data_IF_572496259088
#
_entry.id   IF_572496259088
#
_cell.length_a   1.000
_cell.length_b   1.000
_cell.length_c   1.000
_cell.angle_alpha   90.00
_cell.angle_beta   90.00
_cell.angle_gamma   90.00
#
_symmetry.space_group_name_H-M   'P 1'
#
loop_
_entity.id
_entity.type
_entity.pdbx_description
1 polymer ?
#
# COMPACT_ATOMS: atom_id res chain seq x y z
N UNK A 1 15.24 -6.79 -6.58
CA UNK A 1 13.39 -6.64 -7.63
C UNK A 1 12.79 -7.44 -7.11
N UNK A 2 11.90 -6.77 -6.62
CA UNK A 2 10.68 -7.52 -5.82
C UNK A 2 9.07 -7.86 -6.74
N UNK A 3 8.27 -8.48 -6.40
CA UNK A 3 6.67 -8.72 -7.25
C UNK A 3 5.50 -8.05 -6.46
N UNK A 4 4.76 -6.98 -6.93
CA UNK A 4 4.05 -6.38 -6.03
C UNK A 4 2.45 -6.55 -6.64
N UNK A 5 1.92 -7.28 -6.04
CA UNK A 5 0.75 -7.44 -6.61
C UNK A 5 -0.34 -6.76 -6.34
N UNK A 6 -0.91 -5.63 -7.13
CA UNK A 6 -2.19 -5.06 -6.64
C UNK A 6 -3.73 -5.54 -6.80
N UNK A 7 -4.47 -5.81 -5.93
CA UNK A 7 -5.89 -6.08 -6.34
C UNK A 7 -7.22 -5.09 -6.28
N UNK A 8 -7.79 -4.93 -7.53
CA UNK A 8 -8.76 -3.41 -6.96
C UNK A 8 -9.83 -4.30 -6.82
N UNK A 9 -10.66 -3.11 -5.80
CA UNK A 9 -11.68 -3.92 -5.20
C UNK A 9 -13.18 -4.43 -5.96
N UNK A 10 -12.56 -4.53 -7.39
CA UNK A 10 -13.19 -5.63 -7.95
C UNK A 10 -12.87 -6.57 -8.52
N UNK A 11 -11.61 -7.01 -7.47
CA UNK A 11 -10.72 -8.26 -7.78
C UNK A 11 -10.01 -8.27 -8.86
N UNK A 12 -9.83 -6.77 -9.41
CA UNK A 12 -8.65 -7.47 -11.14
C UNK A 12 -7.21 -7.28 -10.32
N UNK A 13 -6.03 -7.98 -10.17
CA UNK A 13 -5.16 -8.09 -10.44
C UNK A 13 -4.03 -7.47 -11.09
N UNK A 14 -3.25 -6.76 -10.33
CA UNK A 14 -1.59 -6.38 -11.49
C UNK A 14 -0.76 -6.56 -10.95
N UNK A 15 0.43 -6.90 -11.42
CA UNK A 15 1.36 -7.35 -10.84
C UNK A 15 2.32 -6.24 -11.49
N UNK A 16 3.43 -5.65 -10.84
CA UNK A 16 4.47 -4.81 -10.91
C UNK A 16 5.89 -5.33 -10.12
N UNK A 17 7.13 -4.93 -11.18
CA UNK A 17 8.12 -5.89 -10.64
C UNK A 17 8.88 -4.51 -10.38
N UNK A 18 9.46 -3.89 -9.65
CA UNK A 18 10.71 -2.73 -8.64
C UNK A 18 11.23 -3.49 -8.22
N UNK A 19 12.48 -2.16 -7.53
CA UNK A 19 13.95 -2.29 -6.91
C UNK A 19 13.31 -2.09 -5.55
N UNK A 20 13.90 -2.55 -5.05
CA UNK A 20 14.30 -2.74 -3.38
C UNK A 20 14.11 -1.08 -2.94
N UNK A 21 14.05 -0.86 -2.22
CA UNK A 21 13.97 0.22 -0.98
C UNK A 21 13.22 1.56 -1.72
N UNK A 22 12.36 1.22 -3.11
CA UNK A 22 10.87 1.97 -3.06
C UNK A 22 10.12 1.67 -1.77
N UNK A 23 8.87 2.30 -2.10
CA UNK A 23 7.55 2.15 -1.56
C UNK A 23 6.77 1.72 -2.27
N UNK A 24 5.68 0.66 -1.81
CA UNK A 24 4.77 0.24 -2.06
C UNK A 24 3.83 1.18 -2.72
N UNK A 25 3.66 2.08 -2.21
CA UNK A 25 3.37 4.01 -3.21
C UNK A 25 3.99 4.00 -4.26
N UNK A 26 5.16 3.69 -4.38
CA UNK A 26 5.89 4.01 -5.81
C UNK A 26 5.77 3.38 -6.94
N UNK A 27 5.79 2.28 -6.07
CA UNK A 27 5.84 0.86 -7.21
C UNK A 27 4.11 0.95 -7.96
N UNK A 28 3.28 1.39 -7.05
CA UNK A 28 1.65 1.67 -7.80
C UNK A 28 2.12 2.90 -8.70
N UNK A 29 2.32 3.76 -8.57
CA UNK A 29 2.34 5.11 -8.83
C UNK A 29 3.21 5.52 -10.25
N UNK A 30 4.79 4.63 -10.58
CA UNK A 30 5.88 4.97 -11.15
C UNK A 30 4.95 4.01 -12.26
N UNK A 31 3.87 2.96 -11.91
CA UNK A 31 3.31 1.88 -13.20
C UNK A 31 2.18 1.98 -13.39
N UNK A 32 1.12 3.40 -12.82
CA UNK A 32 -0.12 3.91 -13.45
C UNK A 32 -0.91 2.70 -12.77
N UNK A 33 -0.69 2.26 -11.50
CA UNK A 33 -1.65 1.22 -10.51
C UNK A 33 -2.93 2.10 -10.35
N UNK A 34 -4.33 2.02 -10.75
CA UNK A 34 -5.17 2.65 -10.23
C UNK A 34 -5.70 2.40 -8.68
N UNK A 35 -6.35 3.29 -8.08
CA UNK A 35 -6.49 3.00 -7.29
C UNK A 35 -5.86 3.84 -5.63
N UNK A 36 -4.32 4.16 -6.48
CA UNK A 36 -3.43 4.83 -5.20
C UNK A 36 -3.23 6.29 -5.95
N UNK A 37 -3.25 7.29 -4.81
CA UNK A 37 -3.66 8.40 -5.56
C UNK A 37 -1.83 9.29 -5.03
N UNK A 38 -1.66 8.95 -3.64
CA UNK A 38 -0.54 9.47 -3.25
C UNK A 38 0.06 10.92 -3.28
N UNK A 39 -0.97 11.90 -3.54
CA UNK A 39 -1.23 13.26 -2.83
C UNK A 39 -0.47 14.14 -2.09
N UNK A 40 -0.01 13.34 -0.79
CA UNK A 40 1.52 14.33 -0.44
C UNK A 40 2.74 13.50 -0.68
N UNK A 41 2.87 12.92 -1.70
CA UNK A 41 3.97 12.23 -2.01
C UNK A 41 4.66 11.28 -1.51
N UNK A 42 4.22 10.49 -0.40
CA UNK A 42 5.03 9.85 0.71
C UNK A 42 5.26 10.67 1.84
N UNK A 43 4.66 11.64 2.17
CA UNK A 43 5.40 12.47 2.93
C UNK A 43 4.41 11.82 4.87
N UNK A 44 3.53 10.82 4.64
CA UNK A 44 2.47 10.31 5.45
C UNK A 44 2.13 11.88 6.20
N UNK A 45 1.17 12.36 5.49
CA UNK A 45 0.11 13.55 5.51
C UNK A 45 -0.56 13.46 4.67
N UNK A 46 -1.55 12.76 3.83
CA UNK A 46 -2.59 11.76 3.81
C UNK A 46 -3.04 11.02 3.51
N UNK A 47 -4.25 10.12 3.40
CA UNK A 47 -4.40 9.33 3.51
C UNK A 47 -4.59 8.27 2.40
N UNK A 48 -4.50 8.96 1.02
CA UNK A 48 -4.58 8.76 -0.17
C UNK A 48 -3.72 8.02 -0.96
N UNK A 49 -2.95 6.75 -0.21
CA UNK A 49 -2.33 5.81 -0.99
C UNK A 49 -2.07 4.42 0.63
N UNK A 50 -3.75 4.70 0.86
CA UNK A 50 -4.53 3.32 1.78
C UNK A 50 -4.60 2.08 0.82
N UNK A 51 -4.03 1.24 1.96
CA UNK A 51 -4.17 -0.53 0.70
C UNK A 51 -4.34 -1.36 2.11
N UNK A 52 -4.86 -2.18 1.66
CA UNK A 52 -5.15 -3.40 2.52
C UNK A 52 -4.24 -4.44 2.38
N UNK A 53 -3.43 -5.15 3.71
CA UNK A 53 -2.44 -5.77 3.59
C UNK A 53 -2.98 -7.08 3.62
N UNK A 54 -2.63 -8.22 2.74
CA UNK A 54 -3.05 -9.83 2.36
C UNK A 54 -2.75 -10.30 3.82
N UNK A 55 -3.50 -11.27 4.70
CA UNK A 55 -3.34 -11.70 5.75
C UNK A 55 -1.64 -12.61 6.02
N UNK A 56 -1.46 -13.03 5.43
CA UNK A 56 -0.42 -13.90 4.93
C UNK A 56 0.95 -12.87 4.81
N UNK A 57 0.69 -11.68 4.83
CA UNK A 57 1.69 -10.84 4.52
C UNK A 57 1.69 -9.34 5.85
N UNK A 58 1.06 -10.13 6.75
CA UNK A 58 1.04 -8.74 7.84
C UNK A 58 1.97 -8.76 8.72
N UNK A 59 2.66 -9.95 9.09
CA UNK A 59 3.81 -10.13 9.97
C UNK A 59 4.42 -9.43 9.41
N UNK A 60 5.33 -9.37 8.28
CA UNK A 60 6.07 -9.08 7.37
C UNK A 60 5.98 -7.88 6.98
N UNK A 61 5.34 -7.49 6.65
CA UNK A 61 5.03 -5.82 6.41
C UNK A 61 4.72 -5.28 7.91
N UNK A 62 4.35 -5.63 8.64
CA UNK A 62 4.13 -5.23 10.19
C UNK A 62 3.11 -4.18 10.40
N UNK A 63 2.96 -3.38 11.45
CA UNK A 63 1.84 -2.79 11.92
C UNK A 63 1.66 -1.18 11.47
N UNK A 64 1.14 -0.54 11.70
CA UNK A 64 1.82 1.03 11.43
C UNK A 64 2.34 1.75 12.35
N UNK A 65 2.51 3.36 12.17
CA UNK A 65 3.47 3.32 13.15
C UNK A 65 2.53 4.23 13.88
N UNK A 66 2.70 5.06 14.94
CA UNK A 66 1.59 6.07 15.74
C UNK A 66 1.31 7.46 14.81
N UNK A 67 2.31 7.85 13.61
CA UNK A 67 1.57 8.65 12.58
C UNK A 67 1.08 8.17 11.65
N UNK A 68 1.43 7.32 11.16
CA UNK A 68 0.35 6.65 10.06
C UNK A 68 -0.96 6.24 10.38
N UNK A 69 -0.84 5.39 11.80
CA UNK A 69 -2.14 5.86 12.84
C UNK A 69 -3.31 7.18 12.55
N UNK A 70 -2.54 7.99 12.98
CA UNK A 70 -2.99 9.49 12.71
C UNK A 70 -4.18 9.46 11.42
N UNK A 71 -2.88 9.21 10.46
CA UNK A 71 -3.48 9.53 9.20
C UNK A 71 -4.41 8.52 8.32
N UNK A 72 -4.32 7.16 9.10
CA UNK A 72 -5.20 6.09 8.86
C UNK A 72 -6.81 6.14 9.16
N UNK A 73 -6.85 7.32 10.43
CA UNK A 73 -8.25 7.77 10.65
C UNK A 73 -8.72 9.04 9.18
N UNK A 74 -8.16 9.15 8.99
CA UNK A 74 -8.70 10.08 7.93
C UNK A 74 -9.02 9.18 6.50
N UNK A 75 -8.77 7.72 6.10
CA UNK A 75 -9.26 6.68 5.61
C UNK A 75 -10.29 6.31 5.48
N UNK A 76 -10.69 6.10 3.94
CA UNK A 76 -12.27 5.18 3.73
C UNK A 76 -12.27 3.89 3.80
N UNK A 77 -12.94 3.22 5.23
CA UNK A 77 -13.19 2.00 5.22
C UNK A 77 -11.73 1.04 5.51
N UNK A 78 -11.38 1.84 6.92
CA UNK A 78 -10.20 1.52 7.35
C UNK A 78 -10.81 0.30 8.43
N UNK A 79 -9.64 -0.78 8.43
CA UNK A 79 -9.39 -2.12 8.82
C UNK A 79 -8.26 -2.35 9.73
N UNK A 80 -8.35 -4.05 10.27
CA UNK A 80 -6.80 -4.08 11.05
C UNK A 80 -6.19 -4.60 10.06
N UNK A 81 -5.70 -5.03 9.15
CA UNK A 81 -4.76 -4.89 8.11
C UNK A 81 -4.89 -3.63 7.27
N UNK A 82 -5.33 -2.30 7.73
CA UNK A 82 -5.12 -1.02 6.44
C UNK A 82 -3.27 -1.19 6.77
N UNK A 83 -2.78 -0.55 5.19
CA UNK A 83 -1.72 0.43 5.79
C UNK A 83 -1.82 1.53 4.64
N UNK A 84 -1.30 3.15 5.37
CA UNK A 84 -0.26 3.59 3.78
C UNK A 84 0.68 3.40 3.39
N UNK A 85 0.58 3.05 1.65
CA UNK A 85 1.34 1.97 0.85
C UNK A 85 2.94 2.63 1.00
N UNK A 86 2.79 3.82 1.08
CA UNK A 86 4.15 4.72 1.40
C UNK A 86 4.91 4.48 2.65
N UNK A 87 4.49 4.12 3.72
CA UNK A 87 4.83 3.79 4.56
C UNK A 87 5.51 2.29 4.90
N UNK A 88 5.55 1.57 3.69
CA UNK A 88 6.02 0.12 3.05
C UNK A 88 6.83 0.19 2.33
N UNK A 89 8.05 -0.03 3.08
CA UNK A 89 9.66 -0.20 2.33
C UNK A 89 9.66 -1.67 1.50
N UNK A 90 9.64 -1.68 0.32
CA UNK A 90 10.14 -3.51 -0.69
C UNK A 90 11.52 -3.41 -0.25
N UNK A 91 11.85 -4.76 0.38
CA UNK A 91 12.63 -5.41 -0.01
C UNK A 91 12.37 -7.05 -0.11
N UNK A 92 13.90 -7.80 -0.02
CA UNK A 92 13.55 -9.08 -1.01
C UNK A 92 12.31 -9.90 0.01
N UNK A 93 12.31 -9.57 1.64
CA UNK A 93 11.25 -10.89 1.72
C UNK A 93 9.75 -10.31 1.82
N UNK A 94 9.40 -9.29 0.82
CA UNK A 94 8.40 -8.77 0.00
C UNK A 94 8.01 -9.22 -1.60
N UNK A 95 9.15 -10.16 -1.42
CA UNK A 95 8.61 -10.20 -2.97
C UNK A 95 7.15 -11.65 -3.20
N UNK A 96 6.70 -11.01 -3.83
CA UNK A 96 5.19 -11.82 -4.08
C UNK A 96 4.63 -10.95 -2.95
N UNK A 97 4.35 -9.84 -2.50
CA UNK A 97 3.29 -9.28 -1.82
C UNK A 97 2.33 -8.69 -2.42
N UNK A 98 0.81 -9.26 -1.85
CA UNK A 98 -0.47 -8.89 -2.21
C UNK A 98 -1.26 -7.57 -1.22
N UNK A 99 -1.44 -6.63 -2.27
CA UNK A 99 -2.01 -5.78 -1.12
C UNK A 99 -3.71 -5.03 -1.99
N UNK A 100 -4.09 -5.10 -1.54
CA UNK A 100 -5.85 -4.75 -1.89
C UNK A 100 -6.01 -3.24 -1.85
N UNK A 101 -6.77 -2.32 -2.89
CA UNK A 101 -6.68 -0.90 -2.83
C UNK A 101 -8.77 -1.13 -2.12
N UNK A 102 -8.74 0.33 -1.71
CA UNK A 102 -10.05 0.13 -1.02
C UNK A 102 -10.69 1.01 -2.35
N UNK A 103 -12.35 0.54 -2.30
CA UNK A 103 -13.15 1.54 -3.36
C UNK A 103 -12.99 2.65 -3.45
N UNK A 104 -12.25 3.55 -2.59
CA UNK A 104 -11.94 4.80 -2.80
C UNK A 104 -10.88 5.29 -1.45
N UNK A 105 -10.22 5.84 -1.99
CA UNK A 105 -8.83 6.89 -1.21
C UNK A 105 -9.81 7.33 -0.02
N UNK A 106 -11.03 8.28 -0.49
CA UNK A 106 -11.34 9.28 0.48
C UNK A 106 -12.81 9.82 0.43
#
# INVERSE_FOLDING_TARGET
MAKIHFVDHKGETRTVEIENGATVMEAAIRNSIPGIEAECGGACACATCHVYVDEAWREKVGSPTPMEEDMLDFGFDVRPNSRLSCQIKISDELDGLVVATPERQA
#
